data_IF_422162945064
#
_entry.id   IF_422162945064
#
_cell.length_a   1.000
_cell.length_b   1.000
_cell.length_c   1.000
_cell.angle_alpha   90.00
_cell.angle_beta   90.00
_cell.angle_gamma   90.00
#
_symmetry.space_group_name_H-M   'P 1'
#
loop_
_entity.id
_entity.type
_entity.pdbx_description
1 polymer ?
#
# COMPACT_ATOMS: atom_id res chain seq x y z
N UNK A 1 20.54 -17.20 -26.39
CA UNK A 1 20.17 -15.56 -25.49
C UNK A 1 18.28 -16.12 -24.82
N UNK A 2 18.79 -17.32 -23.95
CA UNK A 2 17.33 -17.24 -23.07
C UNK A 2 16.23 -16.17 -23.40
N UNK A 3 14.90 -17.01 -23.71
CA UNK A 3 13.86 -16.56 -23.80
C UNK A 3 12.97 -16.10 -22.55
N UNK A 4 13.50 -14.70 -21.73
CA UNK A 4 12.75 -14.27 -20.61
C UNK A 4 11.42 -13.66 -21.32
N UNK A 5 10.45 -14.20 -21.19
CA UNK A 5 8.62 -13.18 -21.58
C UNK A 5 8.98 -12.17 -20.58
N UNK A 6 8.42 -10.87 -21.18
CA UNK A 6 8.57 -9.85 -20.36
C UNK A 6 7.23 -9.64 -19.95
N UNK A 7 7.18 -9.78 -18.44
CA UNK A 7 5.56 -9.51 -18.17
C UNK A 7 5.47 -8.18 -18.17
N UNK A 8 4.32 -7.27 -18.66
CA UNK A 8 4.17 -6.32 -18.84
C UNK A 8 3.31 -5.72 -17.83
N UNK A 9 3.72 -4.37 -17.57
CA UNK A 9 2.88 -3.86 -15.83
C UNK A 9 3.59 -2.75 -15.34
N UNK A 10 2.80 -1.51 -14.62
CA UNK A 10 3.30 -0.71 -14.36
C UNK A 10 3.97 -0.57 -12.82
N UNK A 11 4.59 -0.37 -12.17
CA UNK A 11 4.62 0.49 -10.89
C UNK A 11 4.84 1.45 -10.40
N UNK A 12 3.91 1.79 -9.70
CA UNK A 12 4.12 3.50 -9.06
C UNK A 12 4.15 4.03 -7.52
N UNK A 13 4.74 4.60 -7.19
CA UNK A 13 4.78 4.88 -5.66
C UNK A 13 4.47 6.20 -5.41
N UNK A 14 3.81 6.83 -4.56
CA UNK A 14 3.78 8.61 -4.27
C UNK A 14 4.49 8.12 -2.99
N UNK A 15 5.09 9.26 -2.07
CA UNK A 15 5.62 9.22 -1.29
C UNK A 15 5.34 9.82 -0.02
N UNK A 16 4.41 10.09 0.85
CA UNK A 16 3.64 10.86 1.98
C UNK A 16 4.47 10.52 3.23
N UNK A 17 4.27 11.76 4.31
CA UNK A 17 5.28 11.84 6.10
C UNK A 17 5.37 10.28 6.44
N UNK A 18 6.53 9.86 6.07
CA UNK A 18 7.14 8.75 6.75
C UNK A 18 6.02 7.61 6.44
N UNK A 19 5.25 7.53 5.17
CA UNK A 19 4.62 6.55 4.60
C UNK A 19 4.13 6.17 2.97
N UNK A 20 3.44 5.85 2.38
CA UNK A 20 3.51 5.94 1.10
C UNK A 20 1.79 5.26 0.50
N UNK A 21 2.11 5.28 -0.65
CA UNK A 21 1.08 4.38 -1.66
C UNK A 21 1.59 4.01 -2.99
N UNK A 22 1.87 2.50 -2.68
CA UNK A 22 1.94 1.82 -3.99
C UNK A 22 1.68 0.91 -4.60
N UNK A 23 1.53 0.87 -5.97
CA UNK A 23 0.32 0.40 -7.17
C UNK A 23 1.55 -0.25 -7.95
N UNK A 24 1.31 -1.61 -8.12
CA UNK A 24 2.32 -2.51 -9.53
C UNK A 24 0.54 -3.59 -10.31
N UNK A 25 1.05 -3.21 -11.31
CA UNK A 25 0.28 -4.02 -12.47
C UNK A 25 1.18 -4.32 -12.85
N UNK A 26 0.01 -6.06 -13.69
CA UNK A 26 0.17 -7.35 -13.98
C UNK A 26 -1.12 -7.35 -15.03
N UNK A 27 -0.63 -6.73 -16.17
CA UNK A 27 -1.33 -6.50 -17.28
C UNK A 27 -2.27 -7.45 -18.21
N UNK A 28 -1.27 -8.70 -18.11
CA UNK A 28 -1.52 -9.91 -18.95
C UNK A 28 -2.62 -10.74 -17.90
N UNK A 29 -2.41 -10.90 -16.48
CA UNK A 29 -3.43 -11.22 -15.67
C UNK A 29 -4.39 -10.40 -15.82
N UNK A 30 -4.74 -9.18 -15.98
CA UNK A 30 -5.77 -8.27 -15.25
C UNK A 30 -5.54 -8.46 -14.02
N UNK A 31 -4.74 -8.14 -13.48
CA UNK A 31 -4.46 -8.15 -11.69
C UNK A 31 -3.61 -6.73 -11.30
N UNK A 32 -4.20 -6.47 -9.82
CA UNK A 32 -3.34 -4.92 -9.67
C UNK A 32 -2.93 -5.94 -7.59
N UNK A 33 -1.83 -5.11 -7.57
CA UNK A 33 -1.77 -5.01 -5.96
C UNK A 33 -1.60 -3.58 -5.54
N UNK A 34 -2.27 -2.62 -4.17
CA UNK A 34 -1.86 -1.90 -4.12
C UNK A 34 -1.72 -1.70 -2.12
N UNK A 35 -0.71 -1.01 -2.10
CA UNK A 35 -0.57 -0.53 -0.37
C UNK A 35 -0.73 1.04 -0.30
N UNK A 36 -2.09 1.01 0.77
CA UNK A 36 -2.15 2.16 1.18
C UNK A 36 -1.78 2.31 2.58
N UNK A 37 -0.47 3.05 2.89
CA UNK A 37 -0.26 3.48 3.94
C UNK A 37 -0.01 4.46 4.46
N UNK A 38 -0.55 4.84 5.84
CA UNK A 38 -0.65 6.49 5.80
C UNK A 38 -0.22 6.01 7.50
N UNK A 39 0.36 7.41 7.90
CA UNK A 39 0.58 7.67 9.64
C UNK A 39 -0.51 8.29 10.29
N UNK A 40 -1.27 8.71 9.33
CA UNK A 40 -3.18 9.57 9.89
C UNK A 40 -3.65 8.47 9.46
N UNK A 41 -4.99 8.61 10.46
CA UNK A 41 -6.03 7.77 10.36
C UNK A 41 -6.98 8.36 8.98
N UNK A 42 -7.28 6.91 8.43
CA UNK A 42 -7.96 7.02 7.29
C UNK A 42 -9.27 6.04 7.11
N UNK A 43 -10.35 6.07 6.54
CA UNK A 43 -11.41 5.32 6.06
C UNK A 43 -10.71 4.12 5.39
N UNK A 44 -10.46 3.10 5.53
CA UNK A 44 -10.22 1.77 4.00
C UNK A 44 -10.77 1.69 3.45
N UNK A 45 -12.58 1.65 4.09
CA UNK A 45 -13.57 1.39 2.79
C UNK A 45 -13.49 1.72 1.93
N UNK A 46 -13.73 3.63 1.75
CA UNK A 46 -13.30 4.62 1.17
C UNK A 46 -11.95 4.38 0.17
N UNK A 47 -11.16 4.30 0.30
CA UNK A 47 -9.53 4.01 0.01
C UNK A 47 -9.97 3.06 -1.37
N UNK A 48 -10.50 1.58 -0.32
CA UNK A 48 -10.53 0.31 -1.35
C UNK A 48 -12.19 0.61 -2.58
N UNK A 49 -12.94 1.37 -2.55
CA UNK A 49 -13.98 1.45 -2.68
C UNK A 49 -13.37 2.86 -4.54
N UNK A 50 -12.60 3.42 -4.11
CA UNK A 50 -12.06 4.28 -5.06
C UNK A 50 -11.20 3.54 -5.64
N UNK A 51 -9.78 3.05 -5.70
CA UNK A 51 -8.98 1.96 -6.19
C UNK A 51 -9.94 1.39 -7.00
N UNK A 52 -11.25 0.55 -6.11
CA UNK A 52 -11.95 -0.16 -7.29
C UNK A 52 -12.74 -0.01 -8.70
N UNK A 53 -13.43 1.63 -8.41
CA UNK A 53 -13.97 2.51 -9.25
C UNK A 53 -12.75 3.13 -10.18
N UNK A 54 -11.55 3.21 -9.78
CA UNK A 54 -10.49 3.94 -10.47
C UNK A 54 -10.30 2.72 -11.62
N UNK A 55 -10.49 1.63 -11.39
CA UNK A 55 -9.40 0.45 -12.32
C UNK A 55 -10.76 -1.02 -12.88
N UNK A 56 -11.75 -0.66 -12.51
CA UNK A 56 -13.11 -1.41 -12.43
C UNK A 56 -12.58 -2.92 -12.31
N UNK A 57 -12.39 -3.20 -11.09
CA UNK A 57 -11.97 -4.35 -10.44
C UNK A 57 -13.59 -4.70 -9.82
N UNK A 58 -13.90 -6.24 -10.44
CA UNK A 58 -14.99 -7.02 -9.97
C UNK A 58 -14.72 -7.44 -8.58
N UNK A 59 -13.62 -7.94 -8.35
CA UNK A 59 -12.89 -8.90 -7.51
C UNK A 59 -11.98 -8.19 -6.38
N UNK A 60 -11.94 -7.75 -5.04
CA UNK A 60 -10.96 -7.17 -4.25
C UNK A 60 -11.11 -7.87 -3.18
N UNK A 61 -9.73 -8.10 -2.63
CA UNK A 61 -9.25 -8.91 -1.28
C UNK A 61 -8.83 -7.53 -0.92
N UNK A 62 -8.82 -7.44 0.81
CA UNK A 62 -8.45 -6.26 1.52
C UNK A 62 -7.95 -7.15 2.52
N UNK A 63 -6.20 -6.52 2.99
CA UNK A 63 -5.61 -6.69 4.20
C UNK A 63 -5.69 -5.51 4.85
N UNK A 64 -6.33 -5.12 6.06
CA UNK A 64 -5.57 -4.31 6.89
C UNK A 64 -5.18 -4.06 8.25
N UNK A 65 -3.80 -3.76 8.34
CA UNK A 65 -3.09 -3.98 9.46
C UNK A 65 -2.82 -2.80 10.15
N UNK A 66 -2.56 -2.06 11.61
CA UNK A 66 -2.47 -1.43 12.03
C UNK A 66 -0.81 -1.52 12.45
N UNK A 67 0.15 -0.17 12.14
CA UNK A 67 1.61 -0.12 12.16
C UNK A 67 1.83 0.37 13.65
N UNK A 68 3.44 0.17 13.86
CA UNK A 68 3.62 1.16 14.61
C UNK A 68 3.08 1.12 16.09
N UNK A 69 2.42 -0.10 16.26
CA UNK A 69 1.99 -0.43 18.45
C UNK A 69 2.81 -0.47 19.23
N UNK A 70 4.00 -0.45 18.98
CA UNK A 70 5.34 -0.28 19.99
C UNK A 70 5.78 0.98 19.90
N UNK A 71 5.49 1.90 18.89
CA UNK A 71 6.51 3.51 18.74
C UNK A 71 6.72 4.54 19.67
N UNK A 72 5.40 4.15 19.95
CA UNK A 72 4.77 5.12 21.04
C UNK A 72 5.76 4.84 22.65
N UNK A 73 5.64 3.62 23.05
CA UNK A 73 6.62 2.94 23.95
C UNK A 73 8.16 3.62 23.84
N UNK A 74 8.29 3.52 22.61
CA UNK A 74 10.04 3.48 22.55
C UNK A 74 10.42 5.12 22.44
N UNK A 75 9.46 5.79 22.42
CA UNK A 75 9.60 7.29 22.01
C UNK A 75 9.63 7.57 23.89
N UNK A 76 8.58 7.21 24.33
CA UNK A 76 8.32 7.40 25.77
C UNK A 76 9.59 6.98 26.48
N UNK A 77 10.53 5.90 26.65
CA UNK A 77 11.08 5.69 26.96
C UNK A 77 12.63 6.51 26.40
N UNK A 78 13.04 6.43 25.27
CA UNK A 78 14.18 7.26 25.00
C UNK A 78 13.73 9.34 25.71
N UNK A 79 12.35 9.71 25.69
CA UNK A 79 12.01 11.04 26.03
C UNK A 79 12.19 10.74 27.98
N UNK A 80 12.12 9.61 28.18
CA UNK A 80 12.92 9.48 29.81
C UNK A 80 14.17 9.23 30.49
N UNK A 81 14.66 9.23 29.07
CA UNK A 81 15.88 8.97 29.52
C UNK A 81 17.15 10.36 28.90
N UNK A 82 16.15 11.25 28.45
CA UNK A 82 16.67 12.70 28.09
C UNK A 82 16.76 13.71 29.59
#
# INVERSE_FOLDING_TARGET
SSGVKKHNGWSGFVLIAESHVSLHTFVEEGYLTADVYSCKPFDCDVAVDFLRKSFGFQDVDVNVIKRGLKFSRVLDSIRSKL
#
